data_IF_811346075356
#
_entry.id   IF_811346075356
#
_cell.length_a   1.000
_cell.length_b   1.000
_cell.length_c   1.000
_cell.angle_alpha   90.00
_cell.angle_beta   90.00
_cell.angle_gamma   90.00
#
_symmetry.space_group_name_H-M   'P 1'
#
loop_
_entity.id
_entity.type
_entity.pdbx_description
1 polymer ?
#
# COMPACT_ATOMS: atom_id res chain seq x y z
N UNK A 1 -7.45 -5.93 -0.30
CA UNK A 1 -6.44 -6.39 0.55
C UNK A 1 -5.50 -6.42 0.03
N UNK A 2 -5.44 -7.36 -1.04
CA UNK A 2 -4.11 -8.00 -1.30
C UNK A 2 -3.38 -7.02 -2.53
N UNK A 3 -4.09 -5.88 -3.10
CA UNK A 3 -3.80 -4.57 -3.65
C UNK A 3 -2.73 -3.77 -2.77
N UNK A 4 -3.58 -3.63 -1.63
CA UNK A 4 -3.16 -2.43 -0.75
C UNK A 4 -1.91 -2.72 0.06
N UNK A 5 -2.06 -4.27 0.29
CA UNK A 5 -0.61 -5.21 0.75
C UNK A 5 0.42 -5.05 -0.03
N UNK A 6 0.76 -5.29 -1.45
CA UNK A 6 1.49 -5.41 -2.64
C UNK A 6 2.11 -3.72 -2.54
N UNK A 7 0.63 -2.67 -2.36
CA UNK A 7 1.23 -1.45 -3.00
C UNK A 7 2.11 -1.18 -1.59
N UNK A 8 1.97 -1.58 -0.49
CA UNK A 8 2.69 -0.99 1.03
C UNK A 8 3.90 -1.24 0.92
N UNK A 9 3.96 -2.90 1.04
CA UNK A 9 5.43 -3.84 1.03
C UNK A 9 6.66 -2.92 -0.08
N UNK A 10 6.17 -2.73 -1.74
CA UNK A 10 6.68 -1.74 -2.11
C UNK A 10 6.81 -0.63 -1.43
N UNK A 11 5.94 0.17 -0.96
CA UNK A 11 6.74 1.27 -0.64
C UNK A 11 7.49 1.22 0.26
N UNK A 12 7.43 0.54 0.99
CA UNK A 12 8.14 0.08 2.39
C UNK A 12 9.72 -0.60 1.80
N UNK A 13 9.79 -1.20 0.99
CA UNK A 13 10.87 -1.92 0.31
C UNK A 13 11.83 -0.19 -0.12
N UNK A 14 10.61 0.51 -0.70
CA UNK A 14 11.72 2.02 -1.93
C UNK A 14 12.38 2.57 -0.49
N UNK A 15 11.07 2.92 0.63
CA UNK A 15 11.09 4.39 1.49
C UNK A 15 11.73 4.11 3.09
N UNK A 16 11.61 2.78 3.16
CA UNK A 16 12.31 2.07 4.37
C UNK A 16 10.96 1.91 5.21
N UNK A 17 10.63 0.92 6.75
CA UNK A 17 9.55 1.18 7.37
C UNK A 17 9.08 2.04 8.05
N UNK A 18 9.94 2.86 8.54
CA UNK A 18 9.47 4.21 9.37
C UNK A 18 10.06 5.82 8.36
N UNK A 19 9.09 6.63 8.87
CA UNK A 19 9.37 7.99 8.40
C UNK A 19 7.70 7.98 7.35
N UNK A 20 7.80 8.12 6.40
CA UNK A 20 6.85 8.19 4.70
C UNK A 20 5.52 6.98 5.37
N UNK A 21 6.32 6.17 5.51
CA UNK A 21 5.26 4.52 5.35
C UNK A 21 5.17 4.25 6.92
N UNK A 22 5.05 4.66 8.08
CA UNK A 22 4.99 4.81 9.49
C UNK A 22 4.37 3.37 9.96
N UNK A 23 5.19 2.15 9.39
CA UNK A 23 4.50 0.61 9.42
C UNK A 23 5.87 0.15 10.54
N UNK A 24 4.84 -0.48 11.50
CA UNK A 24 5.62 -1.31 12.32
C UNK A 24 6.12 -2.81 11.77
N UNK A 25 7.21 -3.98 12.54
CA UNK A 25 7.49 -4.96 11.27
C UNK A 25 6.03 -5.86 11.21
N UNK A 26 5.73 -6.17 12.46
CA UNK A 26 4.88 -6.19 12.50
C UNK A 26 3.47 -6.75 11.29
N UNK A 27 3.12 -5.13 11.16
CA UNK A 27 2.48 -4.83 10.03
C UNK A 27 2.90 -4.91 8.27
N UNK A 28 4.19 -4.86 8.44
CA UNK A 28 5.14 -5.40 7.07
C UNK A 28 4.98 -6.57 6.84
N UNK A 29 5.11 -7.40 8.28
CA UNK A 29 5.32 -8.66 7.80
C UNK A 29 4.18 -9.59 7.79
N UNK A 30 2.64 -8.95 8.25
CA UNK A 30 1.81 -9.15 7.83
C UNK A 30 0.95 -8.64 5.87
N UNK A 31 1.46 -7.80 5.88
CA UNK A 31 1.77 -7.57 4.19
C UNK A 31 1.84 -8.45 3.61
N UNK A 32 3.36 -9.10 4.06
CA UNK A 32 4.19 -10.17 3.23
C UNK A 32 3.75 -11.08 3.06
N UNK A 33 3.33 -11.71 3.98
CA UNK A 33 2.64 -13.10 3.96
C UNK A 33 1.11 -13.54 3.47
N UNK A 34 0.34 -11.92 3.25
CA UNK A 34 -0.84 -12.02 2.75
C UNK A 34 -0.70 -12.14 1.24
N UNK A 35 0.44 -11.42 0.65
CA UNK A 35 1.12 -11.74 -0.72
C UNK A 35 1.25 -13.01 -1.22
N UNK A 36 2.55 -13.67 -0.53
CA UNK A 36 2.60 -14.91 -0.78
C UNK A 36 1.74 -15.83 -0.38
N UNK A 37 0.64 -15.86 0.63
CA UNK A 37 -0.94 -16.66 0.43
C UNK A 37 -1.32 -16.49 -0.67
N UNK A 38 -1.81 -15.38 -0.86
CA UNK A 38 -2.32 -14.79 -2.62
C UNK A 38 -1.63 -15.31 -3.72
N UNK A 39 -0.25 -15.87 -3.75
CA UNK A 39 0.37 -16.00 -5.11
C UNK A 39 0.75 -15.16 -6.08
N UNK A 40 0.58 -13.72 -5.03
CA UNK A 40 1.24 -12.25 -6.04
C UNK A 40 2.69 -11.70 -5.30
N UNK A 41 3.51 -11.01 -6.51
CA UNK A 41 4.41 -9.96 -6.32
C UNK A 41 4.05 -8.58 -5.89
N UNK A 42 4.97 -8.12 -4.96
CA UNK A 42 4.93 -6.73 -4.93
C UNK A 42 4.48 -5.61 -6.41
N UNK A 43 3.99 -4.61 -6.49
CA UNK A 43 3.64 -3.93 -7.38
C UNK A 43 4.52 -2.57 -7.03
N UNK A 44 5.23 -2.13 -8.18
CA UNK A 44 6.06 -0.92 -8.06
C UNK A 44 5.43 0.29 -7.79
N UNK A 45 6.10 1.00 -5.92
CA UNK A 45 5.31 1.95 -5.86
C UNK A 45 4.53 3.30 -6.76
N UNK A 46 5.16 3.33 -7.86
CA UNK A 46 4.94 4.34 -9.05
C UNK A 46 4.03 4.04 -9.67
N UNK A 47 3.63 2.89 -9.80
CA UNK A 47 2.60 1.97 -11.02
C UNK A 47 1.19 3.09 -11.01
N UNK A 48 0.53 3.44 -12.09
CA UNK A 48 -0.32 4.44 -12.14
C UNK A 48 -1.67 3.54 -11.60
N UNK A 49 -1.58 2.09 -12.04
CA UNK A 49 -3.08 1.65 -11.83
C UNK A 49 -2.99 1.32 -10.96
N UNK A 50 -2.04 1.52 -9.70
CA UNK A 50 -1.85 1.25 -8.52
C UNK A 50 -2.35 1.98 -7.39
N UNK A 51 -1.94 3.67 -7.86
CA UNK A 51 -2.32 4.55 -6.71
C UNK A 51 -3.49 4.56 -6.03
N UNK A 52 -4.08 5.25 -5.01
CA UNK A 52 -5.12 5.29 -4.61
C UNK A 52 -5.71 6.94 -5.42
N UNK A 53 -6.92 6.77 -6.39
CA UNK A 53 -7.47 7.95 -6.77
C UNK A 53 -8.05 9.11 -5.65
N UNK A 54 -7.76 9.97 -5.57
CA UNK A 54 -8.91 11.24 -4.65
C UNK A 54 -10.21 11.05 -5.75
N UNK A 55 -11.39 11.21 -4.94
CA UNK A 55 -12.51 11.53 -5.74
C UNK A 55 -13.21 12.73 -4.82
N UNK A 56 -12.99 14.11 -5.79
CA UNK A 56 -13.79 15.39 -5.19
C UNK A 56 -15.12 15.18 -4.83
N UNK A 57 -15.30 14.99 -3.31
CA UNK A 57 -16.93 15.29 -3.16
C UNK A 57 -17.45 16.33 -2.95
N UNK A 58 -18.26 16.77 -4.03
CA UNK A 58 -18.97 17.72 -4.43
C UNK A 58 -20.07 17.51 -2.92
N UNK A 59 -19.46 18.91 -1.91
CA UNK A 59 -20.41 19.15 -0.72
C UNK A 59 -21.03 20.43 -0.90
N UNK A 60 -22.59 20.23 -1.06
CA UNK A 60 -23.20 21.30 -1.18
C UNK A 60 -23.39 21.45 0.38
N UNK A 61 -22.56 22.56 0.92
CA UNK A 61 -22.34 23.21 2.56
C UNK A 61 -23.96 24.11 2.54
N UNK A 62 -24.98 23.70 3.21
CA UNK A 62 -26.11 24.15 3.81
C UNK A 62 -25.93 24.58 5.16
#
# INVERSE_FOLDING_TARGET
MVRLAASGVAKVDLLGPRGTTLCTMDEIEAMAAMIVAAGVLPGHPSDPARQPYFVEVEGSIR
#
